data_IF_845720701738
#
_entry.id   IF_845720701738
#
_cell.length_a   1.000
_cell.length_b   1.000
_cell.length_c   1.000
_cell.angle_alpha   90.00
_cell.angle_beta   90.00
_cell.angle_gamma   90.00
#
_symmetry.space_group_name_H-M   'P 1'
#
loop_
_entity.id
_entity.type
_entity.pdbx_description
1 polymer ?
#
# COMPACT_ATOMS: atom_id res chain seq x y z
N UNK A 1 7.80 14.44 1.30
CA UNK A 1 9.22 14.96 1.10
C UNK A 1 9.97 15.91 1.71
N UNK A 2 8.95 16.77 2.96
CA UNK A 2 9.42 17.74 3.54
C UNK A 2 10.02 17.25 4.77
N UNK A 3 9.77 16.43 5.60
CA UNK A 3 10.19 15.71 7.02
C UNK A 3 11.70 15.47 6.70
N UNK A 4 11.68 14.41 5.26
CA UNK A 4 13.00 14.03 4.85
C UNK A 4 13.99 14.68 4.70
N UNK A 5 13.79 15.55 3.83
CA UNK A 5 14.85 16.61 3.63
C UNK A 5 15.17 17.72 4.54
N UNK A 6 14.29 18.01 5.11
CA UNK A 6 14.29 18.94 6.68
C UNK A 6 14.63 18.59 7.52
N UNK A 7 14.75 16.79 7.91
CA UNK A 7 15.17 16.51 8.63
C UNK A 7 17.07 16.04 8.57
N UNK A 8 17.05 15.54 7.40
CA UNK A 8 18.64 15.58 6.93
C UNK A 8 19.41 16.65 6.82
N UNK A 9 18.80 17.77 6.83
CA UNK A 9 19.37 18.94 6.28
C UNK A 9 19.67 19.79 8.21
N UNK A 10 18.86 19.14 9.21
CA UNK A 10 19.20 19.29 10.48
C UNK A 10 20.07 18.52 11.00
N UNK A 11 20.02 16.99 10.85
CA UNK A 11 21.13 16.55 11.03
C UNK A 11 22.74 16.62 10.65
N UNK A 12 22.70 17.04 9.30
CA UNK A 12 24.22 17.66 8.92
C UNK A 12 24.79 18.43 10.03
N UNK A 13 23.51 19.50 9.77
CA UNK A 13 23.78 20.65 10.84
C UNK A 13 24.51 20.30 11.78
N UNK A 14 23.82 19.39 13.01
CA UNK A 14 23.98 18.73 14.06
C UNK A 14 25.51 17.88 14.03
N UNK A 15 25.06 17.07 13.24
CA UNK A 15 27.08 16.47 13.03
C UNK A 15 27.61 17.45 12.87
N UNK A 16 28.12 17.97 11.99
CA UNK A 16 29.33 18.94 12.23
C UNK A 16 29.08 19.98 13.20
N UNK A 17 28.15 20.60 13.52
CA UNK A 17 28.05 21.19 15.07
C UNK A 17 28.83 20.60 15.91
N UNK A 18 28.64 19.24 16.04
CA UNK A 18 29.24 18.32 17.30
C UNK A 18 30.65 17.93 16.85
N UNK A 19 30.75 17.97 15.55
CA UNK A 19 32.36 17.46 15.23
C UNK A 19 33.07 19.08 15.19
N UNK A 20 32.23 20.05 15.13
CA UNK A 20 33.15 21.16 15.30
C UNK A 20 33.50 21.44 16.71
N UNK A 21 33.62 20.74 17.96
CA UNK A 21 33.23 21.16 19.42
C UNK A 21 34.57 19.91 20.07
N UNK A 22 34.73 19.23 18.86
CA UNK A 22 35.98 18.01 19.00
C UNK A 22 37.18 18.46 19.23
N UNK A 23 38.23 17.74 19.99
CA UNK A 23 39.68 18.08 19.91
C UNK A 23 40.10 17.94 18.42
N UNK A 24 40.70 18.97 17.86
CA UNK A 24 41.12 19.12 16.58
C UNK A 24 40.14 19.91 15.76
N UNK A 25 38.50 20.26 16.11
CA UNK A 25 37.57 20.68 15.29
C UNK A 25 37.54 20.06 13.96
N UNK A 26 36.95 20.85 12.88
CA UNK A 26 37.07 20.82 12.01
C UNK A 26 38.18 20.31 10.41
N UNK A 27 38.81 21.25 11.50
CA UNK A 27 40.52 21.10 10.86
C UNK A 27 41.03 19.42 10.34
N UNK A 28 40.91 18.47 12.06
CA UNK A 28 41.07 17.34 12.13
C UNK A 28 39.50 16.61 11.03
N UNK A 29 38.84 17.19 9.74
CA UNK A 29 37.87 16.55 9.19
C UNK A 29 37.26 14.99 9.69
N UNK A 30 38.19 13.97 9.59
CA UNK A 30 38.34 12.81 9.41
C UNK A 30 37.91 11.80 10.33
N UNK A 31 38.74 12.59 11.67
CA UNK A 31 38.69 12.26 13.38
C UNK A 31 37.66 12.82 13.62
N UNK A 32 37.06 14.34 13.81
CA UNK A 32 36.21 14.78 14.13
C UNK A 32 34.70 14.14 13.46
N UNK A 33 34.79 14.10 12.81
CA UNK A 33 33.18 13.50 11.86
C UNK A 33 33.10 12.18 11.69
N UNK A 34 34.32 10.82 12.08
CA UNK A 34 34.23 10.06 12.49
C UNK A 34 34.15 9.53 13.83
N UNK A 35 33.83 10.33 14.58
CA UNK A 35 33.68 10.02 16.05
C UNK A 35 31.99 10.19 16.72
N UNK A 36 32.03 8.60 17.47
CA UNK A 36 30.72 7.66 17.61
C UNK A 36 29.94 8.73 18.40
N UNK A 37 29.84 9.96 19.15
CA UNK A 37 29.32 10.72 19.10
C UNK A 37 29.02 11.82 18.55
N UNK A 38 30.00 12.45 17.34
CA UNK A 38 29.05 13.01 16.54
C UNK A 38 28.51 12.37 15.52
N UNK A 39 28.36 11.42 14.73
CA UNK A 39 27.60 10.61 14.05
C UNK A 39 26.15 10.08 15.15
N UNK A 40 26.24 9.39 15.96
CA UNK A 40 25.12 9.38 16.88
C UNK A 40 24.45 10.32 16.88
N UNK A 41 24.81 11.61 17.36
CA UNK A 41 24.19 13.23 17.24
C UNK A 41 23.43 13.32 16.08
N UNK A 42 24.11 13.54 15.03
CA UNK A 42 23.64 13.54 13.23
C UNK A 42 22.25 12.64 13.56
N UNK A 43 22.68 11.04 13.21
CA UNK A 43 21.80 10.47 13.20
C UNK A 43 20.34 10.72 13.82
N UNK A 44 20.27 10.85 14.93
CA UNK A 44 19.66 11.21 15.88
C UNK A 44 18.78 11.90 15.77
N UNK A 45 19.23 13.45 15.14
CA UNK A 45 18.74 14.95 15.07
C UNK A 45 18.27 14.42 13.52
N UNK A 46 18.63 14.02 12.63
CA UNK A 46 17.94 13.54 11.54
C UNK A 46 16.38 12.63 11.45
N UNK A 47 16.74 11.05 12.04
CA UNK A 47 15.32 10.73 12.72
C UNK A 47 14.35 11.52 13.21
N UNK A 48 14.78 11.91 14.73
CA UNK A 48 13.88 12.66 14.84
C UNK A 48 13.11 14.19 14.56
N UNK A 49 13.70 14.94 14.11
CA UNK A 49 13.76 16.29 13.51
C UNK A 49 12.50 16.03 12.38
N UNK A 50 12.72 15.01 11.17
CA UNK A 50 12.24 14.78 10.02
C UNK A 50 10.81 13.85 10.35
N UNK A 51 11.09 13.29 11.29
CA UNK A 51 9.27 12.65 11.88
C UNK A 51 8.56 13.88 12.10
N UNK A 52 9.21 15.13 13.16
CA UNK A 52 7.90 16.17 13.63
C UNK A 52 7.90 16.47 12.70
N UNK A 53 8.43 17.21 11.89
CA UNK A 53 8.45 17.94 10.46
C UNK A 53 7.40 17.52 9.11
N UNK A 54 7.79 15.77 9.24
CA UNK A 54 6.55 15.46 8.77
C UNK A 54 4.88 15.66 9.56
N UNK A 55 4.96 15.80 10.58
CA UNK A 55 3.81 15.60 11.28
C UNK A 55 2.99 17.30 11.26
N UNK A 56 4.16 17.61 11.64
CA UNK A 56 4.20 19.56 11.66
C UNK A 56 3.26 19.89 10.04
N UNK A 57 3.98 19.38 9.43
CA UNK A 57 3.61 19.59 7.57
C UNK A 57 2.06 19.32 7.36
N UNK A 58 2.22 17.89 7.76
CA UNK A 58 0.56 17.29 7.61
C UNK A 58 -0.51 17.87 8.35
N UNK A 59 0.31 18.28 9.13
CA UNK A 59 -0.95 19.27 10.17
C UNK A 59 -1.36 20.54 9.43
N UNK A 60 -0.56 21.35 9.10
CA UNK A 60 -0.46 22.58 8.00
C UNK A 60 -1.33 21.91 6.35
N UNK A 61 -1.05 21.37 5.94
CA UNK A 61 -0.97 21.04 4.48
C UNK A 61 -2.86 21.08 4.70
N UNK A 62 -3.43 19.95 5.70
CA UNK A 62 -4.37 18.93 5.97
C UNK A 62 -5.21 19.11 6.98
N UNK A 63 -4.95 20.72 7.38
CA UNK A 63 -5.38 21.31 8.60
C UNK A 63 -7.46 21.38 8.61
N UNK A 64 -7.94 21.38 7.46
CA UNK A 64 -9.40 21.46 6.91
C UNK A 64 -9.87 20.16 6.31
N UNK A 65 -8.95 19.49 6.37
CA UNK A 65 -9.31 18.01 5.71
C UNK A 65 -10.97 17.37 6.22
N UNK A 66 -11.64 17.23 5.23
CA UNK A 66 -13.26 17.05 5.25
C UNK A 66 -13.86 15.73 4.67
N UNK A 67 -14.98 15.32 4.83
CA UNK A 67 -15.42 14.38 3.80
C UNK A 67 -15.60 14.38 2.79
N UNK A 68 -15.76 15.74 2.30
CA UNK A 68 -16.07 15.83 0.97
C UNK A 68 -14.58 16.43 0.17
N UNK A 69 -14.18 16.64 0.58
CA UNK A 69 -12.31 16.89 -0.06
C UNK A 69 -11.82 15.33 -0.45
N UNK A 70 -12.31 14.44 0.58
CA UNK A 70 -11.93 12.69 0.54
C UNK A 70 -12.84 12.32 -0.48
N UNK A 71 -13.86 12.44 -0.84
CA UNK A 71 -15.03 12.41 -1.76
C UNK A 71 -14.24 12.68 -3.32
N UNK A 72 -14.05 14.01 -3.18
CA UNK A 72 -12.86 15.00 -4.63
C UNK A 72 -11.75 14.52 -5.21
N UNK A 73 -11.11 14.01 -4.39
CA UNK A 73 -9.76 13.33 -4.39
C UNK A 73 -10.19 11.93 -5.20
N UNK A 74 -10.99 11.22 -4.65
CA UNK A 74 -11.64 9.58 -4.87
C UNK A 74 -11.57 10.31 -6.78
N UNK A 75 -12.43 10.64 -6.70
CA UNK A 75 -13.50 11.28 -7.71
C UNK A 75 -12.47 11.64 -8.78
N UNK A 76 -11.13 12.51 -8.40
CA UNK A 76 -9.88 12.84 -9.22
C UNK A 76 -9.31 11.88 -9.47
N UNK A 77 -9.26 11.20 -8.90
CA UNK A 77 -8.00 9.80 -8.71
C UNK A 77 -8.71 9.00 -10.08
N UNK A 78 -10.33 8.23 -9.98
CA UNK A 78 -10.25 8.01 -10.35
C UNK A 78 -10.73 8.19 -11.94
N UNK A 79 -10.55 9.50 -12.20
CA UNK A 79 -10.90 9.97 -13.55
C UNK A 79 -9.38 9.87 -14.17
N UNK A 80 -8.96 9.63 -13.77
CA UNK A 80 -7.08 9.45 -14.20
C UNK A 80 -7.37 7.86 -15.24
N UNK A 81 -8.10 7.01 -15.05
CA UNK A 81 -8.31 5.81 -15.09
C UNK A 81 -8.17 5.29 -16.94
N UNK A 82 -7.30 4.20 -17.23
CA UNK A 82 -6.88 4.30 -18.97
C UNK A 82 -8.26 3.77 -19.46
N UNK A 83 -9.10 4.89 -20.68
CA UNK A 83 -10.28 4.83 -21.20
C UNK A 83 -10.38 3.25 -22.06
N UNK A 84 -9.01 2.30 -22.32
CA UNK A 84 -9.67 1.06 -23.07
C UNK A 84 -9.77 0.13 -21.77
N UNK A 85 -9.33 0.16 -20.38
CA UNK A 85 -9.10 -0.85 -19.49
C UNK A 85 -9.43 -0.23 -18.39
N UNK A 86 -10.44 0.17 -18.00
CA UNK A 86 -11.12 0.99 -16.64
C UNK A 86 -10.96 0.14 -15.60
N UNK A 87 -9.83 0.20 -14.92
CA UNK A 87 -9.56 -0.16 -13.71
C UNK A 87 -10.87 -0.54 -12.28
N UNK A 88 -11.77 0.26 -12.54
CA UNK A 88 -13.32 -0.29 -12.01
C UNK A 88 -13.98 -0.88 -12.45
N UNK A 89 -13.92 -1.32 -13.64
CA UNK A 89 -14.61 -2.89 -14.38
C UNK A 89 -13.35 -3.88 -13.72
N UNK A 90 -11.72 -3.99 -14.00
CA UNK A 90 -10.86 -5.13 -13.18
C UNK A 90 -11.30 -5.53 -12.38
N UNK A 91 -11.15 -4.46 -11.46
CA UNK A 91 -11.23 -4.82 -9.83
C UNK A 91 -11.76 -4.76 -9.22
N UNK A 92 -13.34 -3.80 -9.56
CA UNK A 92 -14.75 -4.35 -8.87
C UNK A 92 -15.05 -5.83 -8.96
N UNK A 93 -14.95 -6.70 -10.18
CA UNK A 93 -15.16 -8.02 -9.97
C UNK A 93 -14.53 -8.91 -8.97
N UNK A 94 -13.02 -8.60 -9.00
CA UNK A 94 -12.25 -9.18 -8.24
C UNK A 94 -12.23 -9.18 -6.98
N UNK A 95 -12.65 -7.98 -6.80
CA UNK A 95 -12.84 -7.41 -4.90
C UNK A 95 -14.13 -7.71 -4.60
N UNK A 96 -15.29 -8.25 -5.48
CA UNK A 96 -16.71 -8.17 -5.53
C UNK A 96 -17.31 -7.09 -4.45
N UNK A 97 -17.07 -6.42 -5.44
CA UNK A 97 -17.81 -4.79 -4.80
C UNK A 97 -19.58 -5.05 -5.49
N UNK A 98 -20.12 -4.55 -4.27
CA UNK A 98 -21.55 -4.61 -4.62
C UNK A 98 -22.30 -3.89 -5.90
N UNK A 99 -21.49 -3.06 -6.46
CA UNK A 99 -21.75 -2.24 -8.14
C UNK A 99 -20.99 -3.34 -9.68
N UNK A 100 -20.40 -4.07 -8.80
CA UNK A 100 -19.45 -4.69 -9.90
C UNK A 100 -19.77 -5.98 -11.13
N UNK A 101 -21.31 -5.90 -11.21
CA UNK A 101 -22.05 -6.42 -11.93
C UNK A 101 -23.08 -5.54 -12.27
N UNK A 102 -23.23 -4.30 -12.09
CA UNK A 102 -23.97 -3.08 -13.23
C UNK A 102 -23.13 -2.03 -13.88
N UNK A 103 -23.60 -2.60 -15.16
CA UNK A 103 -22.78 -1.65 -16.36
C UNK A 103 -22.77 -0.29 -16.05
N UNK A 104 -21.58 0.32 -16.31
CA UNK A 104 -21.98 1.28 -15.54
C UNK A 104 -21.79 2.69 -14.26
N UNK A 105 -21.64 1.14 -13.53
CA UNK A 105 -21.75 1.67 -11.73
C UNK A 105 -20.16 1.99 -11.18
N UNK A 106 -20.04 3.08 -10.92
CA UNK A 106 -18.25 3.38 -10.30
C UNK A 106 -18.95 3.42 -9.10
N UNK A 107 -17.80 2.44 -8.43
CA UNK A 107 -17.63 1.97 -6.62
C UNK A 107 -17.60 3.55 -6.13
N UNK A 108 -18.03 3.45 -4.77
CA UNK A 108 -18.00 4.50 -4.18
C UNK A 108 -17.03 4.41 -3.64
N UNK A 109 -16.38 5.44 -3.09
CA UNK A 109 -14.93 5.61 -1.74
C UNK A 109 -15.36 4.66 -0.50
N UNK A 110 -16.70 4.71 0.09
CA UNK A 110 -17.02 3.57 1.39
C UNK A 110 -16.62 2.59 1.34
N UNK A 111 -17.18 1.83 -0.28
CA UNK A 111 -17.04 0.72 -0.25
C UNK A 111 -15.99 0.23 -0.28
N UNK A 112 -14.80 0.99 -1.31
CA UNK A 112 -13.17 0.30 -1.44
C UNK A 112 -12.49 0.36 -0.30
N UNK A 113 -12.93 0.98 0.57
CA UNK A 113 -12.51 1.29 2.11
C UNK A 113 -12.37 0.42 2.67
N UNK A 114 -14.25 -0.09 2.84
CA UNK A 114 -14.82 -0.83 3.98
C UNK A 114 -13.62 -2.56 3.54
N UNK A 115 -13.77 -2.68 2.29
CA UNK A 115 -12.98 -3.93 1.73
C UNK A 115 -11.58 -3.78 2.14
N UNK A 116 -10.64 -3.01 2.31
CA UNK A 116 -9.43 -2.62 2.37
C UNK A 116 -9.39 -1.99 3.49
N UNK A 117 -10.22 -2.18 4.51
CA UNK A 117 -9.96 -2.14 6.14
C UNK A 117 -8.90 -3.21 6.64
N UNK A 118 -8.86 -4.40 6.45
CA UNK A 118 -7.90 -5.16 6.64
C UNK A 118 -6.63 -4.52 6.44
N UNK A 119 -6.59 -4.63 5.34
CA UNK A 119 -4.88 -4.50 4.63
C UNK A 119 -4.58 -2.80 5.07
N UNK A 120 -5.61 -2.23 5.25
CA UNK A 120 -5.16 -0.34 6.02
C UNK A 120 -4.76 -0.85 7.20
N UNK A 121 -5.29 -1.61 8.08
CA UNK A 121 -5.11 -1.87 9.82
C UNK A 121 -3.58 -2.52 9.65
N UNK A 122 -3.04 -3.33 8.78
CA UNK A 122 -2.19 -4.71 8.77
C UNK A 122 -0.68 -3.20 8.29
N UNK A 123 -0.90 -2.34 7.23
CA UNK A 123 -0.43 -1.46 6.75
C UNK A 123 0.10 -0.46 7.99
N UNK A 124 -0.49 0.16 8.56
CA UNK A 124 -0.55 1.12 9.43
C UNK A 124 -0.11 0.52 10.74
N UNK A 125 -0.60 -0.91 11.22
CA UNK A 125 -0.04 -1.68 12.37
C UNK A 125 1.50 -2.04 11.93
N UNK A 126 1.58 -2.55 10.72
CA UNK A 126 3.22 -2.69 10.18
C UNK A 126 3.93 -1.99 10.38
N UNK A 127 3.85 -0.68 9.65
CA UNK A 127 4.27 0.19 9.99
C UNK A 127 4.94 0.72 10.94
N UNK A 128 4.33 1.27 11.71
CA UNK A 128 4.61 1.79 13.21
C UNK A 128 5.20 0.17 13.98
N UNK A 129 4.78 -0.97 13.95
CA UNK A 129 5.65 -1.61 14.76
C UNK A 129 7.25 -1.88 14.52
N UNK A 130 7.35 -2.03 13.08
CA UNK A 130 8.69 -1.64 12.39
C UNK A 130 9.47 -0.19 12.70
N UNK A 131 8.93 0.30 12.38
CA UNK A 131 9.29 2.06 12.95
C UNK A 131 9.51 1.74 14.49
N UNK A 132 9.33 1.67 15.17
CA UNK A 132 9.25 1.10 16.55
C UNK A 132 11.08 0.37 17.21
N UNK A 133 10.60 -0.78 15.89
CA UNK A 133 11.76 -1.73 16.10
C UNK A 133 12.82 -1.10 15.54
N UNK A 134 13.19 -0.68 14.78
CA UNK A 134 14.34 0.09 13.81
C UNK A 134 14.51 1.33 14.26
N UNK A 135 14.05 1.96 14.71
CA UNK A 135 14.46 3.52 15.26
C UNK A 135 14.57 3.44 16.85
N UNK A 136 13.98 2.46 17.91
CA UNK A 136 14.78 2.67 19.11
C UNK A 136 14.89 1.12 19.44
N UNK A 137 13.93 -0.01 19.25
CA UNK A 137 14.67 -0.85 19.65
C UNK A 137 15.69 -1.74 19.53
N UNK A 138 16.16 -1.47 18.05
CA UNK A 138 17.70 -1.98 17.43
C UNK A 138 18.62 -0.93 17.47
N UNK A 139 18.67 0.15 17.67
CA UNK A 139 19.76 1.20 17.95
C UNK A 139 19.94 1.10 19.76
N UNK A 140 18.90 0.90 20.36
CA UNK A 140 19.12 0.76 22.12
C UNK A 140 19.49 -0.69 22.36
N UNK A 141 19.03 -1.84 21.85
CA UNK A 141 20.02 -3.24 21.85
C UNK A 141 21.83 -3.11 21.52
N UNK A 142 21.42 -2.55 20.26
CA UNK A 142 23.43 -2.80 19.51
C UNK A 142 23.96 -1.65 20.69
N UNK A 143 23.45 -0.47 21.54
CA UNK A 143 24.32 0.40 22.16
C UNK A 143 24.38 -0.83 23.77
N UNK A 144 23.35 -1.55 23.56
CA UNK A 144 23.70 -2.22 25.07
C UNK A 144 25.03 -3.23 25.02
N UNK A 145 24.82 -4.00 23.83
CA UNK A 145 25.64 -4.69 23.20
C UNK A 145 27.55 -4.26 23.05
N UNK A 146 27.36 -2.95 22.67
CA UNK A 146 28.84 -2.72 22.60
C UNK A 146 29.54 -3.13 21.81
N UNK A 147 30.96 -3.11 21.78
CA UNK A 147 31.64 -3.23 20.54
C UNK A 147 31.49 -5.16 20.23
N UNK A 148 30.95 -6.13 18.86
CA UNK A 148 31.14 -6.89 19.26
C UNK A 148 32.44 -7.57 19.40
N UNK A 149 32.43 -8.72 19.74
CA UNK A 149 33.85 -9.76 19.67
C UNK A 149 33.53 -10.78 18.98
N UNK A 150 34.81 -11.47 18.88
CA UNK A 150 34.52 -12.34 17.28
C UNK A 150 33.53 -13.19 17.10
N UNK A 151 33.02 -13.73 18.44
CA UNK A 151 31.78 -14.69 18.38
C UNK A 151 30.55 -14.70 17.97
N UNK A 152 30.42 -13.27 18.83
CA UNK A 152 29.02 -12.55 18.75
C UNK A 152 28.90 -11.78 17.00
N UNK A 153 30.39 -10.99 16.48
CA UNK A 153 30.06 -10.67 14.82
C UNK A 153 30.06 -11.74 14.02
N UNK A 154 30.43 -13.57 14.35
CA UNK A 154 30.40 -14.41 13.80
C UNK A 154 28.85 -14.82 13.86
N UNK A 155 28.32 -15.05 14.86
CA UNK A 155 26.82 -15.16 15.14
C UNK A 155 25.86 -14.12 14.26
N UNK A 156 26.27 -12.73 14.32
CA UNK A 156 25.48 -11.42 13.70
C UNK A 156 25.18 -12.04 12.53
N UNK A 157 26.74 -12.04 11.84
CA UNK A 157 26.78 -12.37 10.16
C UNK A 157 26.04 -13.43 9.27
N UNK A 158 26.26 -14.73 10.58
CA UNK A 158 25.38 -16.28 10.26
C UNK A 158 23.59 -15.24 10.18
N UNK A 159 23.76 -14.71 11.14
CA UNK A 159 21.77 -15.07 11.43
C UNK A 159 21.43 -13.99 10.04
N UNK A 160 22.30 -13.01 9.63
CA UNK A 160 21.85 -11.99 8.36
C UNK A 160 22.04 -12.57 7.44
N UNK A 161 22.94 -13.44 7.18
CA UNK A 161 23.23 -14.34 6.01
C UNK A 161 22.04 -15.32 6.10
N UNK A 162 21.63 -15.88 7.25
CA UNK A 162 20.47 -16.94 6.92
C UNK A 162 18.98 -16.13 6.79
N UNK A 163 18.83 -15.14 7.39
CA UNK A 163 17.84 -14.07 6.89
C UNK A 163 17.78 -13.65 5.25
N UNK A 164 18.65 -13.55 4.39
CA UNK A 164 18.78 -13.43 3.36
C UNK A 164 19.15 -14.17 2.46
N UNK A 165 19.41 -15.56 2.71
CA UNK A 165 19.12 -16.38 1.54
C UNK A 165 17.75 -17.18 1.90
N UNK A 166 16.48 -16.87 3.18
CA UNK A 166 15.68 -17.31 3.01
C UNK A 166 14.89 -16.14 2.74
N UNK A 167 14.86 -14.89 2.46
CA UNK A 167 14.30 -13.84 1.57
C UNK A 167 14.74 -13.66 -0.30
N UNK A 168 15.72 -14.12 -0.18
CA UNK A 168 16.17 -14.30 -1.80
C UNK A 168 15.18 -15.68 -2.37
N UNK A 169 15.12 -16.58 -1.59
CA UNK A 169 14.12 -18.56 -1.99
C UNK A 169 12.85 -17.69 -2.06
N UNK A 170 11.98 -16.85 -0.82
CA UNK A 170 11.15 -16.34 -0.62
C UNK A 170 10.65 -15.45 -2.26
N UNK A 171 11.80 -14.72 -2.22
CA UNK A 171 11.55 -13.41 -3.57
C UNK A 171 11.39 -14.55 -4.99
N UNK A 172 11.73 -15.75 -4.61
CA UNK A 172 12.04 -16.13 -6.22
C UNK A 172 10.69 -16.89 -6.51
N UNK A 173 10.32 -17.90 -5.24
CA UNK A 173 9.26 -18.64 -5.53
C UNK A 173 8.19 -18.42 -5.33
N UNK A 174 8.02 -17.22 -4.59
CA UNK A 174 6.29 -16.20 -3.97
C UNK A 174 5.44 -16.33 -5.51
N UNK A 175 6.38 -15.16 -6.16
CA UNK A 175 5.30 -15.15 -7.42
C UNK A 175 5.43 -16.02 -8.32
N UNK A 176 6.28 -17.15 -8.51
CA UNK A 176 5.30 -18.00 -9.35
C UNK A 176 4.30 -18.82 -8.74
N UNK A 177 4.41 -19.15 -7.34
CA UNK A 177 3.49 -19.95 -6.38
C UNK A 177 2.42 -19.13 -7.22
N UNK A 178 2.67 -17.85 -6.63
CA UNK A 178 1.18 -16.65 -6.72
C UNK A 178 0.52 -16.94 -8.30
N UNK A 179 1.54 -17.14 -9.07
CA UNK A 179 1.18 -16.88 -10.47
C UNK A 179 0.23 -18.64 -10.87
N UNK A 180 1.01 -19.60 -10.43
CA UNK A 180 0.82 -20.95 -10.77
C UNK A 180 -0.78 -21.29 -9.94
N UNK A 181 -1.08 -20.41 -8.85
CA UNK A 181 -2.33 -20.97 -7.82
C UNK A 181 -3.04 -19.76 -8.71
N UNK A 182 -3.47 -18.92 -9.18
CA UNK A 182 -4.22 -17.65 -10.38
C UNK A 182 -4.06 -18.42 -11.50
N UNK A 183 -3.52 -19.27 -12.58
CA UNK A 183 -3.63 -19.97 -13.54
C UNK A 183 -4.65 -21.19 -13.07
N UNK A 184 -4.04 -21.86 -12.13
CA UNK A 184 -5.26 -23.31 -12.12
C UNK A 184 -6.58 -22.84 -10.90
N UNK A 185 -6.91 -21.46 -10.24
CA UNK A 185 -7.96 -20.67 -9.98
C UNK A 185 -8.86 -20.65 -11.45
N UNK A 186 -8.11 -20.35 -12.33
CA UNK A 186 -8.91 -19.73 -13.93
C UNK A 186 -8.89 -21.00 -14.82
N UNK A 187 -8.83 -21.84 -14.64
CA UNK A 187 -8.77 -23.02 -15.03
C UNK A 187 -10.32 -23.09 -14.51
N UNK A 188 -10.42 -23.49 -13.35
CA UNK A 188 -11.25 -24.40 -12.26
C UNK A 188 -12.57 -23.44 -13.13
N UNK A 189 -12.29 -22.27 -12.43
CA UNK A 189 -13.63 -21.28 -13.28
C UNK A 189 -14.30 -21.51 -14.29
N UNK A 190 -13.27 -21.36 -15.69
CA UNK A 190 -13.75 -21.73 -16.86
C UNK A 190 -14.06 -23.47 -17.23
N UNK A 191 -13.75 -24.53 -16.30
CA UNK A 191 -14.05 -24.80 -16.53
C UNK A 191 -15.74 -25.28 -15.76
N UNK A 192 -16.40 -24.68 -14.92
CA UNK A 192 -17.28 -25.15 -14.27
C UNK A 192 -18.43 -24.22 -15.24
N UNK A 193 -17.84 -23.03 -15.78
CA UNK A 193 -18.74 -22.33 -16.54
C UNK A 193 -19.28 -23.32 -18.07
N UNK A 194 -17.90 -23.69 -18.38
CA UNK A 194 -18.35 -24.50 -19.40
C UNK A 194 -19.58 -25.64 -19.61
N UNK A 195 -19.78 -26.34 -18.13
CA UNK A 195 -20.30 -27.54 -17.89
C UNK A 195 -21.90 -26.80 -17.19
N UNK A 196 -21.85 -25.80 -16.67
CA UNK A 196 -23.37 -25.02 -16.93
C UNK A 196 -24.18 -24.32 -18.01
N UNK A 197 -23.25 -24.51 -19.15
CA UNK A 197 -23.33 -23.77 -20.36
C UNK A 197 -24.07 -24.89 -21.03
N UNK A 198 -23.11 -25.74 -21.15
CA UNK A 198 -23.86 -27.97 -21.51
C UNK A 198 -24.81 -27.93 -21.17
N UNK A 199 -24.98 -28.09 -19.77
CA UNK A 199 -26.55 -28.11 -19.25
C UNK A 199 -27.39 -27.46 -19.43
N UNK A 200 -27.51 -25.80 -19.48
CA UNK A 200 -28.26 -25.01 -20.38
C UNK A 200 -28.67 -25.11 -21.36
N UNK A 201 -27.99 -25.74 -22.64
CA UNK A 201 -28.21 -26.29 -23.91
C UNK A 201 -29.09 -27.76 -24.18
N UNK A 202 -28.90 -28.40 -23.02
CA UNK A 202 -29.66 -29.70 -22.75
C UNK A 202 -30.69 -29.85 -22.17
N UNK A 203 -31.20 -28.33 -21.73
CA UNK A 203 -32.95 -28.35 -21.55
C UNK A 203 -33.58 -28.04 -22.26
N UNK A 204 -34.72 -28.84 -22.91
CA UNK A 204 -35.54 -28.36 -24.16
C UNK A 204 -36.32 -26.90 -23.88
N UNK A 205 -36.12 -26.24 -24.44
CA UNK A 205 -36.86 -24.68 -24.25
C UNK A 205 -38.62 -25.11 -24.81
N UNK A 206 -39.62 -25.31 -23.59
CA UNK A 206 -40.95 -26.17 -23.67
C UNK A 206 -41.53 -24.23 -24.41
N UNK A 207 -41.74 -24.24 -25.33
CA UNK A 207 -42.20 -23.41 -25.97
C UNK A 207 -43.85 -23.09 -25.86
N UNK A 208 -43.92 -22.63 -24.19
CA UNK A 208 -45.00 -22.48 -24.17
C UNK A 208 -46.05 -21.31 -24.67
N UNK A 209 -46.75 -21.99 -25.84
CA UNK A 209 -47.79 -21.57 -26.58
C UNK A 209 -48.59 -20.46 -25.86
N UNK A 210 -47.98 -18.93 -25.54
CA UNK A 210 -48.87 -18.29 -25.43
C UNK A 210 -50.12 -17.92 -26.49
N UNK A 211 -51.24 -18.58 -25.52
CA UNK A 211 -52.90 -17.72 -26.16
C UNK A 211 -52.91 -16.41 -26.64
N UNK A 212 -53.49 -16.14 -27.70
CA UNK A 212 -53.46 -14.92 -28.10
C UNK A 212 -54.21 -14.02 -27.59
N UNK A 213 -53.81 -13.05 -26.46
CA UNK A 213 -55.03 -12.35 -25.93
C UNK A 213 -55.06 -11.03 -26.77
N UNK A 214 -56.46 -10.78 -27.11
CA UNK A 214 -56.57 -9.58 -27.93
C UNK A 214 -56.95 -8.55 -27.03
N UNK A 215 -56.11 -7.86 -26.56
CA UNK A 215 -56.24 -6.24 -26.40
C UNK A 215 -55.79 -5.35 -27.05
N UNK A 216 -56.81 -4.17 -27.45
CA UNK A 216 -56.94 -3.07 -28.12
C UNK A 216 -56.16 -2.39 -27.35
N UNK A 217 -55.12 -2.20 -27.72
CA UNK A 217 -54.52 -0.53 -27.16
C UNK A 217 -54.49 0.73 -28.36
N UNK A 218 -55.71 1.27 -28.20
CA UNK A 218 -56.31 2.54 -28.36
C UNK A 218 -54.94 3.37 -28.48
N UNK A 219 -54.69 4.40 -29.42
CA UNK A 219 -53.28 5.44 -29.04
C UNK A 219 -54.25 6.39 -29.32
N UNK A 220 -54.85 7.19 -28.13
CA UNK A 220 -54.99 8.31 -27.42
C UNK A 220 -53.86 9.90 -27.74
N UNK A 221 -53.62 10.34 -28.47
CA UNK A 221 -52.77 11.68 -29.04
C UNK A 221 -53.83 12.43 -27.80
N UNK A 222 -52.66 13.23 -26.55
CA UNK A 222 -52.99 14.68 -26.31
C UNK A 222 -52.71 15.42 -27.39
N UNK A 223 -53.62 16.55 -27.58
CA UNK A 223 -53.19 18.18 -28.16
C UNK A 223 -51.97 18.98 -28.12
N UNK A 224 -51.81 19.55 -28.85
CA UNK A 224 -50.57 20.61 -28.31
C UNK A 224 -51.74 22.01 -28.03
N UNK A 225 -51.46 22.83 -26.89
CA UNK A 225 -50.95 24.23 -27.08
C UNK A 225 -49.71 24.40 -26.24
#
# INVERSE_FOLDING_TARGET
>A
MSGSIGGAIIGIISWLSVSATQDGGLSDFFVSTGNSMSMLTGNLCAILSGGVLAVIVTFITNWHYDASTSTEVWETTRDIDNPLSPWTELYARDLGLSGANRLGNRPLLDEVANKFKGARLVANVGALLISLILVIIWPAAMTAVGVLGPKGFSSWVGMTAGYAFLATIFIILFPVASEAWEILNTIKEKRTIGILDAEATSVPVEVEKGKPDNENLTISSPERV
#
